data_IF_469775648952
#
_entry.id   IF_469775648952
#
_cell.length_a   1.000
_cell.length_b   1.000
_cell.length_c   1.000
_cell.angle_alpha   90.00
_cell.angle_beta   90.00
_cell.angle_gamma   90.00
#
_symmetry.space_group_name_H-M   'P 1'
#
loop_
_entity.id
_entity.type
_entity.pdbx_description
1 polymer ?
#
# COMPACT_ATOMS: atom_id res chain seq x y z
N UNK A 1 12.56 -3.52 -31.20
CA UNK A 1 12.13 -3.89 -30.38
C UNK A 1 11.28 -4.30 -30.21
N UNK A 2 10.78 -5.11 -30.08
CA UNK A 2 9.82 -5.16 -29.80
C UNK A 2 9.58 -5.94 -28.31
N UNK A 3 10.52 -6.80 -28.08
CA UNK A 3 10.21 -7.33 -27.48
C UNK A 3 8.94 -6.99 -26.15
N UNK A 4 9.24 -5.75 -25.75
CA UNK A 4 8.48 -4.95 -24.76
C UNK A 4 6.77 -4.60 -25.28
N UNK A 5 6.88 -5.14 -26.46
CA UNK A 5 4.91 -4.87 -26.90
C UNK A 5 4.63 -6.44 -26.27
N UNK A 6 5.54 -7.41 -25.58
CA UNK A 6 4.81 -8.49 -24.69
C UNK A 6 3.81 -8.29 -23.60
N UNK A 7 4.96 -7.16 -22.87
CA UNK A 7 4.22 -6.72 -21.72
C UNK A 7 3.10 -6.23 -21.72
N UNK A 8 2.42 -6.43 -20.66
CA UNK A 8 0.73 -5.77 -20.51
C UNK A 8 1.10 -4.80 -19.41
N UNK A 9 0.54 -4.32 -19.80
CA UNK A 9 0.14 -2.78 -18.87
C UNK A 9 -1.28 -2.94 -18.25
N UNK A 10 -1.41 -2.74 -16.95
CA UNK A 10 -2.09 -2.99 -16.33
C UNK A 10 -3.11 -1.68 -15.44
N UNK A 11 -3.99 -1.57 -15.23
CA UNK A 11 -4.69 -0.66 -14.42
C UNK A 11 -5.01 -0.92 -13.04
N UNK A 12 -5.36 0.15 -12.57
CA UNK A 12 -6.30 0.29 -11.03
C UNK A 12 -7.33 -0.74 -11.10
N UNK A 13 -8.33 -0.32 -12.43
CA UNK A 13 -9.36 -1.31 -12.29
C UNK A 13 -8.63 -2.33 -12.01
N UNK A 14 -8.18 -3.25 -13.32
CA UNK A 14 -7.52 -4.40 -13.11
C UNK A 14 -7.01 -5.00 -11.72
N UNK A 15 -6.27 -4.22 -11.34
CA UNK A 15 -5.75 -4.38 -10.04
C UNK A 15 -6.87 -4.82 -9.12
N UNK A 16 -8.18 -4.04 -9.09
CA UNK A 16 -8.65 -4.43 -8.05
C UNK A 16 -9.58 -6.01 -8.18
N UNK A 17 -9.33 -6.61 -9.53
CA UNK A 17 -10.11 -7.42 -9.60
C UNK A 17 -9.06 -9.36 -9.07
N UNK A 18 -7.74 -8.44 -8.68
CA UNK A 18 -6.90 -10.00 -8.50
C UNK A 18 -7.23 -10.38 -7.22
N UNK A 19 -6.86 -11.66 -6.94
CA UNK A 19 -6.59 -11.89 -5.44
C UNK A 19 -5.45 -11.87 -4.75
N UNK A 20 -5.25 -11.70 -3.38
CA UNK A 20 -4.14 -11.83 -2.70
C UNK A 20 -3.48 -10.50 -2.91
N UNK A 21 -2.21 -10.06 -2.23
CA UNK A 21 -1.62 -9.17 -1.98
C UNK A 21 -0.67 -8.96 -3.37
N UNK A 22 -1.23 -7.99 -3.65
CA UNK A 22 -0.23 -7.49 -4.92
C UNK A 22 -0.31 -5.51 -5.06
N UNK A 23 0.92 -5.40 -5.27
CA UNK A 23 1.55 -4.04 -6.15
C UNK A 23 1.37 -3.95 -7.32
N UNK A 24 0.99 -2.73 -7.48
CA UNK A 24 1.10 -2.17 -9.59
C UNK A 24 1.78 -1.63 -9.63
N UNK A 25 2.98 -1.38 -10.21
CA UNK A 25 4.27 -0.44 -10.65
C UNK A 25 4.27 0.11 -12.42
N UNK A 26 3.93 0.99 -12.56
CA UNK A 26 4.22 1.26 -13.94
C UNK A 26 3.45 0.41 -14.91
N UNK A 27 2.09 -0.15 -14.23
CA UNK A 27 1.37 -0.93 -14.98
C UNK A 27 1.81 -2.75 -15.03
N UNK A 28 3.17 -2.85 -14.09
CA UNK A 28 3.48 -4.27 -14.00
C UNK A 28 3.29 -4.58 -12.39
N UNK A 29 2.63 -5.75 -12.86
CA UNK A 29 2.12 -6.41 -11.52
C UNK A 29 3.45 -6.91 -9.94
N UNK A 30 3.19 -6.61 -9.07
CA UNK A 30 4.17 -7.41 -8.41
C UNK A 30 3.49 -8.27 -7.34
N UNK A 31 3.74 -9.39 -7.44
CA UNK A 31 2.58 -10.04 -6.20
C UNK A 31 3.70 -10.11 -4.68
N UNK A 32 3.02 -9.60 -3.71
CA UNK A 32 3.57 -9.74 -2.38
C UNK A 32 3.67 -11.01 -1.65
N UNK A 33 4.81 -11.31 -1.49
CA UNK A 33 5.07 -12.74 -0.53
C UNK A 33 4.28 -12.99 0.96
N UNK A 34 3.73 -14.08 0.24
CA UNK A 34 2.79 -14.18 2.00
C UNK A 34 3.01 -14.56 2.99
N UNK A 35 4.71 -15.12 2.97
CA UNK A 35 4.88 -15.29 4.17
C UNK A 35 6.21 -14.82 4.97
N UNK A 36 5.97 -13.20 5.28
CA UNK A 36 6.74 -12.69 6.80
C UNK A 36 7.50 -13.60 7.75
N UNK A 37 8.70 -13.30 7.67
CA UNK A 37 9.35 -13.55 9.16
C UNK A 37 8.54 -13.00 10.58
N UNK A 38 9.17 -13.58 11.52
CA UNK A 38 8.59 -14.02 12.43
C UNK A 38 9.44 -11.83 12.68
N UNK A 39 10.38 -11.87 12.86
CA UNK A 39 10.77 -11.03 13.23
C UNK A 39 10.52 -9.46 12.41
N UNK A 40 9.75 -9.68 10.80
CA UNK A 40 8.98 -9.00 10.12
C UNK A 40 8.17 -8.40 11.20
N UNK A 41 7.23 -9.12 11.30
CA UNK A 41 5.93 -9.22 11.31
C UNK A 41 6.10 -8.32 13.08
N UNK A 42 7.02 -8.73 14.25
CA UNK A 42 7.43 -8.12 15.16
C UNK A 42 7.65 -6.65 15.40
N UNK A 43 8.11 -6.63 14.00
CA UNK A 43 8.77 -5.14 13.89
C UNK A 43 7.63 -4.16 13.67
N UNK A 44 7.02 -4.47 12.28
CA UNK A 44 6.09 -4.11 12.36
C UNK A 44 4.91 -3.35 12.94
N UNK A 45 4.66 -4.61 13.60
CA UNK A 45 3.80 -4.49 14.83
C UNK A 45 4.02 -3.42 16.10
N UNK A 46 5.16 -3.38 16.19
CA UNK A 46 6.13 -2.59 17.45
C UNK A 46 6.05 -1.15 16.78
N UNK A 47 6.21 -1.06 15.24
CA UNK A 47 6.41 0.24 14.34
C UNK A 47 4.69 0.93 14.70
N UNK A 48 3.53 0.31 14.22
CA UNK A 48 2.15 0.58 14.32
C UNK A 48 1.94 1.07 15.87
N UNK A 49 2.50 0.36 16.72
CA UNK A 49 1.98 0.86 18.24
C UNK A 49 2.71 2.21 18.17
N UNK A 50 4.23 2.49 18.05
CA UNK A 50 4.40 3.86 18.59
C UNK A 50 4.04 4.27 17.75
N UNK A 51 3.37 4.42 16.99
CA UNK A 51 3.07 5.76 15.60
C UNK A 51 1.46 5.94 16.38
N UNK A 52 0.93 5.00 16.49
CA UNK A 52 -0.60 5.22 17.30
C UNK A 52 -0.44 5.91 18.89
N UNK A 53 0.74 5.51 19.47
CA UNK A 53 1.07 5.84 20.60
C UNK A 53 1.20 7.19 20.43
N UNK A 54 2.05 7.80 19.32
CA UNK A 54 2.45 8.57 19.21
C UNK A 54 1.24 10.42 18.63
N UNK A 55 0.75 9.45 18.15
CA UNK A 55 -0.58 10.59 17.37
C UNK A 55 -1.46 10.64 18.46
N UNK A 56 -1.59 10.17 19.50
CA UNK A 56 -2.55 10.00 20.69
C UNK A 56 -4.30 10.18 20.43
N UNK A 57 -4.74 11.42 20.44
CA UNK A 57 -6.13 11.55 20.54
C UNK A 57 -6.53 12.47 18.95
N UNK A 58 -5.58 12.45 18.16
CA UNK A 58 -5.61 13.52 16.87
C UNK A 58 -6.46 12.39 16.34
N UNK A 59 -7.75 12.95 15.91
CA UNK A 59 -8.85 12.42 15.31
C UNK A 59 -8.84 12.49 14.12
N UNK A 60 -7.65 14.00 12.83
CA UNK A 60 -7.20 13.68 11.82
C UNK A 60 -6.38 12.61 11.22
N UNK A 61 -5.53 11.86 12.03
CA UNK A 61 -4.49 11.50 11.58
C UNK A 61 -5.25 9.49 12.34
N UNK A 62 -4.17 8.73 11.00
CA UNK A 62 -4.39 7.55 11.33
C UNK A 62 -3.74 6.61 10.89
N UNK A 63 -3.13 5.58 11.60
CA UNK A 63 -1.67 4.80 11.76
C UNK A 63 -2.42 3.10 10.58
N UNK A 64 -2.38 2.68 9.63
CA UNK A 64 -2.74 1.75 8.75
C UNK A 64 -1.82 0.68 8.66
N UNK A 65 -2.34 -0.62 8.82
CA UNK A 65 -1.37 -1.69 7.74
C UNK A 65 -1.59 -2.08 6.90
N UNK A 66 -0.98 -2.35 5.70
CA UNK A 66 -1.04 -2.87 4.45
C UNK A 66 -2.12 -2.52 3.69
N UNK A 67 -2.30 -0.76 3.90
CA UNK A 67 -3.44 -0.42 2.86
C UNK A 67 -2.87 -0.03 1.20
N UNK A 68 -3.29 0.30 0.69
CA UNK A 68 -3.30 0.16 -0.71
C UNK A 68 -3.20 1.87 -1.01
N UNK A 69 -2.07 2.28 -1.30
CA UNK A 69 -1.73 4.06 -1.84
C UNK A 69 -1.84 3.91 -2.95
N UNK A 70 -2.42 4.33 -3.40
CA UNK A 70 -2.99 4.56 -5.27
C UNK A 70 -2.51 6.17 -5.56
N UNK A 71 -1.17 5.94 -6.13
CA UNK A 71 -0.06 6.68 -6.49
C UNK A 71 -1.00 7.59 -8.03
N UNK A 72 -1.27 6.37 -8.74
CA UNK A 72 -1.82 6.88 -10.43
C UNK A 72 -3.02 5.51 -10.94
N UNK A 73 -3.47 5.69 -12.23
CA UNK A 73 -4.19 5.09 -12.47
C UNK A 73 -3.49 3.17 -12.64
N UNK A 74 -1.96 3.58 -12.71
CA UNK A 74 -1.07 2.50 -13.00
C UNK A 74 -0.16 1.86 -11.94
N UNK A 75 -0.29 2.83 -10.79
CA UNK A 75 0.56 2.93 -9.83
C UNK A 75 -0.04 2.73 -8.16
N UNK A 76 -0.34 1.27 -7.87
CA UNK A 76 -0.69 1.19 -6.43
C UNK A 76 0.91 0.49 -5.35
N UNK A 77 0.62 1.10 -4.53
CA UNK A 77 1.41 0.59 -3.75
C UNK A 77 0.93 0.04 -2.10
N UNK A 78 1.73 -0.74 -1.22
CA UNK A 78 0.91 -1.59 -0.24
C UNK A 78 2.18 -1.23 0.91
N UNK A 79 2.16 -0.04 1.58
CA UNK A 79 3.55 -0.24 2.57
C UNK A 79 2.79 -0.92 3.21
N UNK A 80 3.51 -1.49 4.19
CA UNK A 80 3.58 -2.45 5.59
C UNK A 80 2.98 -1.72 7.03
N UNK A 81 3.36 -0.51 6.87
CA UNK A 81 2.52 0.46 8.39
C UNK A 81 2.90 1.95 7.77
N UNK A 82 1.61 2.57 7.67
CA UNK A 82 1.34 4.16 7.31
C UNK A 82 0.88 5.00 8.07
N UNK A 83 1.39 5.79 8.41
CA UNK A 83 0.36 6.63 8.51
C UNK A 83 -0.10 8.26 8.15
N UNK A 84 -1.06 8.38 8.07
CA UNK A 84 -2.18 9.16 7.14
C UNK A 84 -2.60 10.55 7.67
N UNK A 85 -3.11 11.64 7.15
CA UNK A 85 -3.62 12.77 7.94
C UNK A 85 -4.42 13.50 6.97
N UNK A 86 -5.61 13.69 7.45
CA UNK A 86 -6.65 14.15 6.86
C UNK A 86 -6.75 14.12 5.30
N UNK A 87 -7.10 12.77 5.58
CA UNK A 87 -7.11 11.47 4.03
C UNK A 87 -8.61 11.63 3.58
N UNK A 88 -9.29 12.36 2.72
CA UNK A 88 -10.73 12.22 2.46
C UNK A 88 -10.95 10.74 1.72
N UNK A 89 -10.28 9.85 1.32
CA UNK A 89 -10.84 8.97 0.26
C UNK A 89 -11.00 7.39 1.66
N UNK A 90 -11.57 6.61 1.73
CA UNK A 90 -11.91 5.80 2.75
C UNK A 90 -11.92 4.51 1.85
N UNK A 91 -11.38 4.40 0.82
CA UNK A 91 -10.89 2.92 0.36
C UNK A 91 -9.33 2.84 -0.23
N UNK A 92 -8.75 3.98 -0.33
CA UNK A 92 -7.10 4.02 -0.43
C UNK A 92 -6.67 4.84 -0.64
N UNK A 93 -5.16 4.90 0.09
CA UNK A 93 -4.48 6.40 0.05
C UNK A 93 -4.60 7.21 -1.23
N UNK A 94 -4.52 8.31 -0.93
CA UNK A 94 -4.31 8.98 -2.64
C UNK A 94 -3.02 9.87 -2.30
N UNK A 95 -2.79 10.69 -0.86
CA UNK A 95 -2.10 11.22 -0.72
C UNK A 95 -0.99 10.94 -0.04
N UNK A 96 0.55 11.61 -0.06
CA UNK A 96 1.45 10.88 0.49
C UNK A 96 1.61 10.90 1.98
N UNK A 97 2.00 9.79 2.23
CA UNK A 97 1.71 9.52 3.65
C UNK A 97 3.05 10.66 4.54
N UNK A 98 2.55 11.38 5.50
CA UNK A 98 3.17 11.56 6.37
C UNK A 98 4.83 11.41 6.97
#
# INVERSE_FOLDING_TARGET
MCAAKAIEHYSYDDYCLWEGKWELIAGAPMAITPSPVIKHQALAGNILFELKKSIGACERCLVLSEEDWKISNDTVLKPDVVLICDEPNDKYITKAPE
#
